data_IF_977769531715
#
_entry.id   IF_977769531715
#
_cell.length_a   1.000
_cell.length_b   1.000
_cell.length_c   1.000
_cell.angle_alpha   90.00
_cell.angle_beta   90.00
_cell.angle_gamma   90.00
#
_symmetry.space_group_name_H-M   'P 1'
#
loop_
_entity.id
_entity.type
_entity.pdbx_description
1 polymer ?
#
# COMPACT_ATOMS: atom_id res chain seq x y z
N UNK A 1 30.64 14.44 -7.79
CA UNK A 1 29.35 13.53 -8.92
C UNK A 1 29.10 12.28 -8.40
N UNK A 2 29.84 11.05 -8.11
CA UNK A 2 29.35 10.00 -7.83
C UNK A 2 29.21 9.90 -6.64
N UNK A 3 29.79 10.75 -5.81
CA UNK A 3 29.60 11.30 -4.09
C UNK A 3 28.54 11.80 -3.43
N UNK A 4 27.86 12.54 -4.94
CA UNK A 4 26.56 13.39 -4.61
C UNK A 4 25.49 12.89 -4.13
N UNK A 5 25.22 11.53 -5.26
CA UNK A 5 24.40 10.18 -5.83
C UNK A 5 24.56 9.67 -4.92
N UNK A 6 25.54 8.82 -4.40
CA UNK A 6 25.15 8.45 -3.13
C UNK A 6 24.67 8.72 -1.72
N UNK A 7 25.17 10.34 -1.41
CA UNK A 7 24.77 11.06 -0.48
C UNK A 7 23.25 11.06 -1.16
N UNK A 8 22.52 11.78 -2.17
CA UNK A 8 21.28 11.76 -2.01
C UNK A 8 20.64 10.73 -2.05
N UNK A 9 20.87 9.38 -2.70
CA UNK A 9 20.70 8.16 -2.51
C UNK A 9 20.07 7.65 -0.89
N UNK A 10 20.82 8.11 -0.32
CA UNK A 10 20.99 8.20 1.60
C UNK A 10 19.99 8.57 2.14
N UNK A 11 20.43 9.98 1.52
CA UNK A 11 19.11 11.16 2.16
C UNK A 11 17.61 10.76 2.03
N UNK A 12 17.53 10.50 -0.23
CA UNK A 12 16.14 9.64 -0.15
C UNK A 12 15.64 8.59 0.68
N UNK A 13 16.52 8.03 0.91
CA UNK A 13 16.06 6.28 1.69
C UNK A 13 15.72 7.10 3.36
N UNK A 14 15.89 7.68 3.92
CA UNK A 14 15.92 8.29 5.27
C UNK A 14 14.36 9.04 5.16
N UNK A 15 14.21 9.96 4.06
CA UNK A 15 13.34 10.63 3.93
C UNK A 15 11.99 9.93 3.37
N UNK A 16 12.06 8.91 2.88
CA UNK A 16 11.15 7.92 2.32
C UNK A 16 10.86 6.99 3.42
N UNK A 17 11.85 6.54 4.31
CA UNK A 17 10.85 6.21 5.78
C UNK A 17 10.89 7.00 6.52
N UNK A 18 10.81 7.71 6.42
CA UNK A 18 10.27 8.67 7.56
C UNK A 18 9.13 9.37 7.16
N UNK A 19 8.73 9.06 6.20
CA UNK A 19 7.15 9.50 5.30
C UNK A 19 6.26 8.28 5.60
N UNK A 20 6.99 7.05 5.38
CA UNK A 20 6.06 5.89 5.64
C UNK A 20 5.91 5.81 6.92
N UNK A 21 6.87 5.60 7.76
CA UNK A 21 6.38 5.92 9.75
C UNK A 21 5.47 6.79 9.96
N UNK A 22 5.55 7.94 9.56
CA UNK A 22 4.85 8.52 10.13
C UNK A 22 3.32 8.59 9.49
N UNK A 23 3.08 8.44 8.20
CA UNK A 23 1.73 8.06 7.29
C UNK A 23 1.33 7.03 8.15
N UNK A 24 2.06 5.59 8.29
CA UNK A 24 1.23 4.32 8.27
C UNK A 24 0.93 4.69 9.76
N UNK A 25 1.70 5.51 11.42
CA UNK A 25 1.11 5.05 12.58
C UNK A 25 0.06 6.35 12.21
N UNK A 26 -0.05 7.53 11.69
CA UNK A 26 -1.19 8.73 11.40
C UNK A 26 -2.48 7.44 11.10
N UNK A 27 -2.47 6.63 9.96
CA UNK A 27 -3.41 5.71 9.31
C UNK A 27 -3.75 4.67 10.53
N UNK A 28 -3.09 4.15 10.80
CA UNK A 28 -2.99 3.42 12.29
C UNK A 28 -3.87 3.87 13.37
N UNK A 29 -3.63 4.47 13.61
CA UNK A 29 -4.44 6.09 14.74
C UNK A 29 -5.49 5.87 14.59
N UNK A 30 -5.90 6.71 13.27
CA UNK A 30 -7.03 6.79 12.94
C UNK A 30 -8.30 5.66 12.63
N UNK A 31 -7.39 4.54 12.22
CA UNK A 31 -8.45 3.13 11.69
C UNK A 31 -8.57 2.56 13.46
N UNK A 32 -8.06 2.55 14.08
CA UNK A 32 -8.29 2.43 15.56
C UNK A 32 -9.00 3.43 16.56
N UNK A 33 -9.24 4.74 15.78
CA UNK A 33 -10.52 5.76 16.60
C UNK A 33 -11.78 5.24 15.87
N UNK A 34 -11.90 4.62 14.69
CA UNK A 34 -12.66 4.48 14.47
C UNK A 34 -13.22 2.35 14.74
N UNK A 35 -12.69 2.27 15.83
CA UNK A 35 -12.76 0.80 16.24
C UNK A 35 -12.40 -0.19 15.21
N UNK A 36 -11.25 0.36 14.29
CA UNK A 36 -10.87 -0.96 13.33
C UNK A 36 -9.40 -0.90 13.73
N UNK A 37 -9.49 -2.10 14.22
CA UNK A 37 -7.62 -3.10 14.91
C UNK A 37 -6.85 -3.39 13.81
N UNK A 38 -7.19 -2.86 12.53
CA UNK A 38 -6.42 -3.22 11.41
C UNK A 38 -4.84 -2.37 11.05
N UNK A 39 -3.74 -3.35 10.67
CA UNK A 39 -2.29 -2.55 10.32
C UNK A 39 -2.69 -1.64 8.92
N UNK A 40 -1.49 -0.43 8.93
CA UNK A 40 -1.71 0.05 7.79
C UNK A 40 -1.10 -0.94 6.43
N UNK A 41 -0.69 -1.73 6.61
CA UNK A 41 -0.27 -2.96 5.67
C UNK A 41 -1.31 -3.73 5.18
N UNK A 42 -2.14 -3.97 6.23
CA UNK A 42 -3.66 -4.41 6.36
C UNK A 42 -4.37 -3.43 5.27
N UNK A 43 -4.88 -2.52 5.65
CA UNK A 43 -5.56 -1.66 5.17
C UNK A 43 -5.25 -1.74 3.64
N UNK A 44 -3.88 -1.45 3.63
CA UNK A 44 -3.24 -1.41 2.01
C UNK A 44 -3.76 -2.62 1.28
N UNK A 45 -3.45 -3.87 1.81
CA UNK A 45 -3.90 -5.30 1.12
C UNK A 45 -5.32 -5.27 0.82
N UNK A 46 -6.30 -4.45 1.52
CA UNK A 46 -7.77 -4.42 1.33
C UNK A 46 -7.83 -3.66 -0.02
N UNK A 47 -7.34 -2.21 0.31
CA UNK A 47 -7.70 -1.83 -1.06
C UNK A 47 -7.40 -1.99 -2.02
N UNK A 48 -6.32 -3.17 -2.42
CA UNK A 48 -5.71 -3.58 -3.27
C UNK A 48 -6.79 -5.24 -4.16
N UNK A 49 -7.24 -5.46 -3.16
CA UNK A 49 -8.33 -6.83 -2.99
C UNK A 49 -9.43 -6.16 -3.72
N UNK A 50 -9.67 -4.69 -3.30
CA UNK A 50 -11.15 -4.09 -3.67
C UNK A 50 -10.87 -3.82 -5.55
N UNK A 51 -9.94 -3.82 -5.72
CA UNK A 51 -9.82 -3.97 -7.73
C UNK A 51 -9.88 -5.09 -8.24
N UNK A 52 -9.09 -6.21 -7.84
CA UNK A 52 -9.47 -7.81 -8.25
C UNK A 52 -8.51 -8.58 -7.05
N UNK A 53 -8.86 -10.07 -7.40
CA UNK A 53 -7.96 -11.01 -6.79
C UNK A 53 -6.43 -11.17 -6.91
N UNK A 54 -5.66 -11.07 -5.90
CA UNK A 54 -3.88 -11.27 -5.98
C UNK A 54 -3.93 -12.35 -4.96
N UNK A 55 -2.73 -13.32 -5.67
CA UNK A 55 -1.66 -14.29 -4.36
C UNK A 55 -1.04 -13.48 -4.27
N UNK A 56 -0.60 -14.25 -3.26
CA UNK A 56 0.53 -13.64 -1.61
C UNK A 56 1.56 -13.56 -2.97
N UNK A 57 2.27 -14.23 -3.81
CA UNK A 57 3.38 -13.94 -5.21
C UNK A 57 3.30 -12.23 -5.48
N UNK A 58 2.01 -11.57 -6.15
CA UNK A 58 1.67 -10.32 -6.79
C UNK A 58 1.75 -9.72 -5.85
N UNK A 59 1.11 -10.02 -4.67
CA UNK A 59 1.38 -9.33 -3.36
C UNK A 59 2.70 -8.78 -2.72
N UNK A 60 2.84 -10.33 -2.60
CA UNK A 60 4.62 -9.41 -2.60
C UNK A 60 5.31 -8.40 -3.71
N UNK A 61 5.24 -8.95 -4.59
CA UNK A 61 5.71 -7.69 -6.03
C UNK A 61 5.15 -6.27 -5.92
N UNK A 62 3.72 -6.60 -5.89
CA UNK A 62 3.03 -5.13 -6.02
C UNK A 62 3.36 -4.02 -4.64
N UNK A 63 3.86 -4.74 -3.30
CA UNK A 63 3.81 -3.95 -2.26
C UNK A 63 5.59 -4.28 -1.96
N UNK A 64 6.42 -4.41 -2.47
CA UNK A 64 7.75 -4.88 -2.74
C UNK A 64 8.22 -5.03 -1.30
N UNK A 65 7.39 -6.59 -0.54
CA UNK A 65 7.66 -6.72 0.48
C UNK A 65 7.60 -8.24 0.38
N UNK A 66 8.14 -9.06 1.74
CA UNK A 66 8.59 -10.91 1.04
C UNK A 66 7.02 -10.91 1.67
N UNK A 67 7.10 -12.62 0.98
CA UNK A 67 6.00 -13.78 1.34
C UNK A 67 5.97 -13.66 3.10
N UNK A 68 7.16 -13.31 3.63
CA UNK A 68 6.82 -13.90 5.26
C UNK A 68 6.66 -12.41 5.63
N UNK A 69 6.91 -11.14 5.20
CA UNK A 69 5.71 -10.20 5.97
C UNK A 69 4.31 -9.97 6.03
N UNK A 70 3.94 -10.48 4.33
CA UNK A 70 2.73 -10.44 4.18
C UNK A 70 1.83 -11.76 4.82
N UNK A 71 2.15 -13.04 4.74
CA UNK A 71 1.57 -14.01 5.60
C UNK A 71 1.04 -14.11 6.88
N UNK A 72 1.59 -13.17 7.18
CA UNK A 72 0.64 -12.72 9.17
C UNK A 72 -0.15 -11.69 8.93
N UNK A 73 0.09 -11.01 7.86
CA UNK A 73 -1.06 -9.66 7.70
C UNK A 73 -2.08 -10.35 6.57
N UNK A 74 -1.95 -11.19 6.09
CA UNK A 74 -3.61 -11.89 5.61
C UNK A 74 -3.88 -12.42 6.21
N UNK A 75 -2.64 -14.18 7.41
CA UNK A 75 -3.71 -14.79 7.84
C UNK A 75 -4.46 -13.68 9.58
N UNK A 76 -4.14 -12.62 9.58
CA UNK A 76 -5.50 -11.54 10.36
C UNK A 76 -6.22 -10.86 10.03
N UNK A 77 -6.26 -10.70 8.73
CA UNK A 77 -7.10 -10.18 7.52
C UNK A 77 -8.14 -11.70 7.14
N UNK A 78 -7.68 -12.73 7.31
CA UNK A 78 -9.02 -13.88 7.26
C UNK A 78 -9.75 -14.25 8.34
N UNK A 79 -8.85 -14.14 9.91
CA UNK A 79 -9.64 -14.33 11.01
C UNK A 79 -10.15 -13.40 11.39
N UNK A 80 -10.14 -12.37 11.36
CA UNK A 80 -11.45 -10.89 10.99
C UNK A 80 -12.59 -11.00 9.68
N UNK A 81 -12.10 -12.13 9.26
CA UNK A 81 -13.46 -12.46 7.90
C UNK A 81 -13.38 -11.31 6.88
N UNK A 82 -12.29 -10.37 6.76
CA UNK A 82 -12.28 -9.12 6.12
C UNK A 82 -11.70 -9.91 4.51
N UNK A 83 -10.82 -10.90 4.40
CA UNK A 83 -10.48 -11.28 3.04
C UNK A 83 -10.37 -12.97 3.39
N UNK A 84 -10.70 -13.59 2.48
CA UNK A 84 -10.28 -15.73 2.08
C UNK A 84 -9.22 -15.40 1.35
N UNK A 85 -8.73 -16.42 1.11
CA UNK A 85 -7.94 -17.40 0.00
C UNK A 85 -9.65 -18.03 -0.65
N UNK A 86 -9.19 -17.99 -2.20
CA UNK A 86 -10.43 -18.63 -3.17
C UNK A 86 -9.73 -19.72 -3.58
N UNK A 87 -10.41 -20.29 -4.90
CA UNK A 87 -9.21 -21.43 -5.63
C UNK A 87 -9.37 -20.64 -6.53
N UNK A 88 -8.99 -20.52 -7.90
CA UNK A 88 -8.80 -19.75 -9.10
C UNK A 88 -9.79 -21.39 -10.18
N UNK A 89 -11.19 -21.06 -10.82
CA UNK A 89 -11.80 -21.99 -11.80
C UNK A 89 -10.28 -22.77 -12.31
N UNK A 90 -9.81 -21.89 -13.16
CA UNK A 90 -8.99 -21.79 -13.79
C UNK A 90 -7.49 -22.17 -13.99
N UNK A 91 -7.08 -22.42 -12.68
CA UNK A 91 -5.77 -23.05 -12.37
C UNK A 91 -5.87 -23.37 -11.01
N UNK A 92 -5.55 -24.65 -10.52
CA UNK A 92 -5.98 -25.32 -9.16
C UNK A 92 -5.13 -24.58 -8.47
N UNK A 93 -3.62 -24.39 -8.85
CA UNK A 93 -2.25 -24.10 -8.26
C UNK A 93 -2.55 -22.88 -7.66
N UNK A 94 -3.34 -21.89 -8.15
CA UNK A 94 -3.11 -20.19 -7.87
C UNK A 94 -4.48 -20.49 -6.79
N UNK A 95 -3.58 -20.19 -5.79
CA UNK A 95 -5.07 -19.43 -4.11
C UNK A 95 -5.16 -17.97 -4.01
N UNK A 96 -5.65 -17.25 -4.91
CA UNK A 96 -5.87 -16.01 -4.95
C UNK A 96 -6.46 -15.60 -3.86
N UNK A 97 -6.52 -14.11 -3.23
CA UNK A 97 -6.86 -13.64 -1.65
C UNK A 97 -8.15 -13.27 -2.55
N UNK A 98 -9.18 -12.57 -1.68
CA UNK A 98 -10.66 -11.90 -2.31
C UNK A 98 -10.80 -11.21 -0.90
N UNK A 99 -11.45 -10.41 -1.34
CA UNK A 99 -12.17 -9.08 -0.12
C UNK A 99 -13.62 -9.85 0.11
N UNK A 100 -13.97 -9.98 1.34
CA UNK A 100 -15.20 -11.00 1.58
C UNK A 100 -16.47 -9.52 1.64
N UNK A 101 -17.37 -9.55 1.70
CA UNK A 101 -18.72 -8.81 2.05
C UNK A 101 -18.61 -8.15 3.15
N UNK A 102 -18.14 -8.44 3.92
CA UNK A 102 -17.61 -7.69 5.30
C UNK A 102 -16.37 -6.67 4.99
N UNK A 103 -15.67 -7.52 4.15
CA UNK A 103 -14.24 -6.18 4.03
C UNK A 103 -14.62 -5.37 2.85
N UNK A 104 -15.43 -5.90 1.96
CA UNK A 104 -16.52 -4.96 1.09
C UNK A 104 -17.34 -3.50 1.66
N UNK A 105 -17.79 -4.34 3.06
CA UNK A 105 -18.63 -2.91 3.58
C UNK A 105 -17.67 -2.14 4.51
N UNK A 106 -16.91 -2.56 4.73
CA UNK A 106 -15.54 -2.03 6.11
C UNK A 106 -15.22 -0.88 4.69
N UNK A 107 -14.58 -1.52 3.49
CA UNK A 107 -14.15 -0.07 2.80
C UNK A 107 -15.10 0.92 1.96
N UNK A 108 -16.52 0.49 2.33
CA UNK A 108 -16.99 1.50 1.71
C UNK A 108 -17.51 2.87 2.48
N UNK A 109 -17.00 2.39 3.98
CA UNK A 109 -17.50 3.16 5.39
C UNK A 109 -16.00 4.32 5.22
N UNK A 110 -15.03 3.83 4.58
CA UNK A 110 -13.58 4.31 4.53
C UNK A 110 -13.25 5.00 3.42
N UNK A 111 -12.92 5.84 3.11
CA UNK A 111 -12.76 7.07 2.28
C UNK A 111 -11.40 6.63 1.81
N UNK A 112 -10.56 6.68 0.77
CA UNK A 112 -9.37 5.99 -0.24
C UNK A 112 -8.40 6.75 0.79
N UNK A 113 -8.89 8.03 1.61
CA UNK A 113 -7.46 8.62 2.07
C UNK A 113 -8.65 9.78 2.99
N UNK A 114 -8.00 9.32 4.40
CA UNK A 114 -9.28 10.39 5.37
C UNK A 114 -8.86 11.81 4.98
N UNK A 115 -9.93 12.77 5.48
CA UNK A 115 -9.56 14.39 5.52
C UNK A 115 -8.19 15.00 6.19
N UNK A 116 -8.10 14.20 7.65
CA UNK A 116 -7.17 14.25 8.34
C UNK A 116 -5.73 13.82 8.13
N UNK A 117 -5.60 12.62 7.28
CA UNK A 117 -4.44 12.34 6.78
C UNK A 117 -3.23 13.00 6.41
N UNK A 118 -2.47 13.26 6.74
CA UNK A 118 -1.03 13.61 7.10
C UNK A 118 -0.31 13.96 5.69
N UNK A 119 -0.47 13.15 5.09
CA UNK A 119 0.00 12.76 3.56
C UNK A 119 -0.57 13.68 3.20
N UNK A 120 -2.23 13.22 2.83
CA UNK A 120 -3.66 14.38 2.32
C UNK A 120 -2.84 16.22 2.68
N UNK A 121 -2.77 16.02 3.76
CA UNK A 121 -2.61 17.43 4.59
C UNK A 121 -1.03 18.08 3.78
N UNK A 122 -0.04 17.27 3.96
CA UNK A 122 1.73 17.22 3.33
C UNK A 122 1.14 17.97 1.98
N UNK A 123 0.61 17.25 1.29
CA UNK A 123 0.27 17.19 -0.11
C UNK A 123 -0.53 18.49 -0.40
N UNK A 124 -1.66 18.64 0.38
CA UNK A 124 -2.71 19.48 -0.02
C UNK A 124 -1.85 21.12 0.27
N UNK A 125 -0.62 20.88 1.25
CA UNK A 125 0.59 22.55 1.61
C UNK A 125 1.05 22.86 0.32
N UNK A 126 1.77 22.11 -0.37
CA UNK A 126 2.24 22.20 -1.50
C UNK A 126 1.38 22.87 -3.21
N UNK A 127 2.04 24.00 -3.61
CA UNK A 127 1.15 24.57 -4.86
C UNK A 127 1.37 22.81 -5.88
N UNK A 128 -0.04 23.07 -6.62
CA UNK A 128 0.06 21.63 -7.54
C UNK A 128 1.02 21.47 -8.31
N UNK A 129 1.42 22.29 -8.89
CA UNK A 129 2.77 22.40 -9.93
C UNK A 129 3.52 20.98 -8.98
N UNK A 130 4.13 21.48 -8.37
CA UNK A 130 4.94 20.64 -7.49
C UNK A 130 4.86 19.40 -6.73
N UNK A 131 3.61 19.56 -6.46
CA UNK A 131 2.94 18.11 -5.83
C UNK A 131 2.46 16.93 -6.93
N UNK A 132 2.51 17.56 -7.92
CA UNK A 132 2.36 16.45 -10.00
C UNK A 132 3.88 16.17 -10.08
N UNK A 133 4.40 17.38 -9.78
CA UNK A 133 5.88 16.99 -10.31
C UNK A 133 6.49 15.91 -8.95
N UNK A 134 6.30 16.12 -7.53
CA UNK A 134 6.98 14.95 -7.11
C UNK A 134 6.11 13.48 -7.27
N UNK A 135 4.99 13.73 -7.28
CA UNK A 135 3.80 12.20 -7.64
C UNK A 135 4.79 11.46 -9.11
N UNK A 136 5.07 12.07 -9.86
CA UNK A 136 5.67 12.27 -11.12
C UNK A 136 7.14 11.76 -11.24
N UNK A 137 8.34 11.81 -9.93
CA UNK A 137 9.37 11.87 -10.29
C UNK A 137 9.71 10.58 -9.13
N UNK A 138 8.48 10.42 -7.77
CA UNK A 138 8.23 9.33 -7.21
C UNK A 138 7.92 8.11 -8.42
N UNK A 139 7.18 8.11 -9.04
CA UNK A 139 6.78 6.99 -9.99
C UNK A 139 7.99 6.79 -10.89
N UNK A 140 8.44 8.04 -11.30
CA UNK A 140 9.80 7.37 -12.90
C UNK A 140 11.16 6.86 -11.94
N UNK A 141 11.57 7.16 -10.07
CA UNK A 141 11.69 6.64 -9.51
C UNK A 141 11.81 4.92 -9.29
N UNK A 142 10.58 4.72 -9.07
CA UNK A 142 10.14 3.00 -8.59
C UNK A 142 9.94 2.63 -9.45
N UNK A 143 9.86 3.12 -11.14
CA UNK A 143 10.41 2.70 -12.30
C UNK A 143 11.29 1.69 -12.30
N UNK A 144 12.41 2.40 -12.28
CA UNK A 144 13.34 2.12 -12.05
C UNK A 144 14.68 1.35 -11.04
N UNK A 145 13.72 0.92 -10.50
CA UNK A 145 14.33 0.15 -9.36
C UNK A 145 13.52 -0.85 -9.67
N UNK A 146 14.42 -2.57 -9.57
CA UNK A 146 13.92 -4.01 -9.84
C UNK A 146 12.21 -4.19 -9.29
N UNK A 147 11.72 -4.80 -9.81
CA UNK A 147 10.22 -5.44 -10.12
C UNK A 147 9.32 -3.78 -9.81
N UNK A 148 9.89 -2.81 -9.36
CA UNK A 148 9.21 -1.93 -9.17
C UNK A 148 8.14 -1.25 -10.42
N UNK A 149 8.65 -1.55 -11.98
CA UNK A 149 7.31 -1.13 -12.91
C UNK A 149 6.02 -1.95 -12.99
N UNK A 150 5.87 -2.96 -12.19
CA UNK A 150 4.59 -3.72 -11.71
C UNK A 150 3.95 -2.81 -11.16
N UNK A 151 4.86 -2.54 -9.62
CA UNK A 151 4.19 -1.66 -8.94
C UNK A 151 3.57 -0.21 -9.13
N UNK A 152 4.27 0.31 -9.90
CA UNK A 152 4.01 2.37 -10.55
C UNK A 152 3.23 2.08 -11.05
N UNK A 153 2.80 1.21 -12.00
CA UNK A 153 1.18 1.42 -13.66
C UNK A 153 -0.40 1.13 -11.89
N UNK A 154 0.07 0.52 -11.47
CA UNK A 154 -1.38 0.14 -10.59
C UNK A 154 -1.32 1.02 -9.35
N UNK A 155 -0.31 1.59 -8.92
CA UNK A 155 -1.04 2.96 -8.10
C UNK A 155 -1.73 4.10 -8.77
N UNK A 156 -1.20 4.22 -9.75
CA UNK A 156 -2.35 5.54 -10.47
C UNK A 156 -3.04 5.11 -10.96
N UNK A 157 -4.19 4.14 -11.43
CA UNK A 157 -5.41 3.65 -11.40
C UNK A 157 -6.30 3.84 -10.64
#
# INVERSE_FOLDING_TARGET
MMDDLRWGALELRILLSIITRISSRALEQSLHAQGLPISALQHSILRLLNRHPFTIAELSRKLGLTPATLVPAVDALERHGLAARSHDPRDRRRTPLVLTEEGTVLLARLPPVADDDVLLNGLASMPAERRSALLELVRELVRTLPDGSLAADDVAA
#
